data_IF_938009652616
#
_entry.id   IF_938009652616
#
_cell.length_a   1.000
_cell.length_b   1.000
_cell.length_c   1.000
_cell.angle_alpha   90.00
_cell.angle_beta   90.00
_cell.angle_gamma   90.00
#
_symmetry.space_group_name_H-M   'P 1'
#
loop_
_entity.id
_entity.type
_entity.pdbx_description
1 polymer ?
#
# COMPACT_ATOMS: atom_id res chain seq x y z
N UNK A 1 14.28 -37.55 -9.01
CA UNK A 1 12.81 -36.67 -8.97
C UNK A 1 12.57 -36.25 -8.02
N UNK A 2 11.93 -36.86 -6.54
CA UNK A 2 11.81 -35.96 -5.38
C UNK A 2 12.07 -35.12 -4.32
N UNK A 3 13.76 -35.66 -4.91
CA UNK A 3 14.67 -34.59 -4.17
C UNK A 3 14.92 -33.08 -4.75
N UNK A 4 14.11 -33.39 -6.34
CA UNK A 4 14.71 -31.70 -7.17
C UNK A 4 13.15 -31.16 -6.76
N UNK A 5 12.04 -31.89 -6.58
CA UNK A 5 10.63 -31.12 -6.20
C UNK A 5 10.63 -30.37 -5.03
N UNK A 6 10.95 -31.59 -4.03
CA UNK A 6 11.47 -30.99 -2.12
C UNK A 6 12.54 -29.78 -1.83
N UNK A 7 13.25 -29.98 -3.18
CA UNK A 7 14.19 -28.24 -3.39
C UNK A 7 13.69 -27.00 -3.95
N UNK A 8 12.88 -27.43 -4.96
CA UNK A 8 12.27 -26.60 -5.60
C UNK A 8 10.75 -25.75 -4.74
N UNK A 9 10.08 -26.41 -4.54
CA UNK A 9 9.18 -26.23 -3.51
C UNK A 9 9.43 -25.40 -2.19
N UNK A 10 10.48 -25.86 -1.73
CA UNK A 10 11.36 -25.21 -0.15
C UNK A 10 11.99 -23.17 -0.96
N UNK A 11 12.39 -23.87 -2.35
CA UNK A 11 12.56 -22.20 -2.33
C UNK A 11 11.35 -21.21 -3.10
N UNK A 12 10.61 -21.98 -3.42
CA UNK A 12 9.55 -21.14 -3.78
C UNK A 12 8.46 -20.53 -2.59
N UNK A 13 8.41 -21.21 -1.32
CA UNK A 13 7.93 -21.04 0.10
C UNK A 13 8.73 -20.13 0.23
N UNK A 14 10.12 -20.27 0.25
CA UNK A 14 10.94 -18.97 1.06
C UNK A 14 10.78 -17.93 0.18
N UNK A 15 10.43 -17.48 -1.50
CA UNK A 15 10.71 -16.78 -2.23
C UNK A 15 8.96 -15.93 -1.89
N UNK A 16 8.24 -16.70 -2.07
CA UNK A 16 6.93 -16.53 -1.48
C UNK A 16 6.76 -15.57 -0.05
N UNK A 17 7.39 -15.80 0.56
CA UNK A 17 7.57 -15.15 2.28
C UNK A 17 8.31 -14.13 2.00
N UNK A 18 9.43 -13.88 1.46
CA UNK A 18 9.97 -12.84 1.14
C UNK A 18 9.63 -11.99 0.20
N UNK A 19 9.08 -12.21 -1.37
CA UNK A 19 8.38 -11.38 -1.66
C UNK A 19 6.79 -10.53 -0.73
N UNK A 20 6.46 -11.87 -0.75
CA UNK A 20 4.81 -11.74 -0.43
C UNK A 20 4.27 -10.97 1.01
N UNK A 21 5.49 -11.44 1.88
CA UNK A 21 5.40 -10.99 3.21
C UNK A 21 6.02 -10.11 3.90
N UNK A 22 7.88 -10.52 3.80
CA UNK A 22 8.75 -9.44 4.58
C UNK A 22 8.80 -7.94 3.65
N UNK A 23 9.02 -8.23 2.44
CA UNK A 23 8.79 -7.12 1.44
C UNK A 23 7.83 -6.20 2.08
N UNK A 24 6.83 -6.08 1.65
CA UNK A 24 5.55 -5.70 1.65
C UNK A 24 5.45 -5.17 3.06
N UNK A 25 5.59 -5.98 4.34
CA UNK A 25 5.26 -5.50 5.44
C UNK A 25 6.40 -4.40 5.98
N UNK A 26 7.75 -4.75 5.23
CA UNK A 26 8.71 -3.58 5.60
C UNK A 26 8.63 -2.80 4.83
N UNK A 27 8.13 -2.38 3.97
CA UNK A 27 8.04 -0.84 3.33
C UNK A 27 6.49 -0.24 3.94
N UNK A 28 5.57 -0.86 4.40
CA UNK A 28 4.82 -0.54 5.08
C UNK A 28 4.75 0.11 6.15
N UNK A 29 5.93 -0.77 7.11
CA UNK A 29 5.88 -0.35 8.63
C UNK A 29 6.78 1.02 8.20
N UNK A 30 7.93 1.00 7.72
CA UNK A 30 8.69 2.16 7.20
C UNK A 30 8.13 3.29 6.83
N UNK A 31 6.83 3.26 5.72
CA UNK A 31 6.09 4.12 5.34
C UNK A 31 5.50 4.62 6.47
N UNK A 32 4.78 3.93 7.42
CA UNK A 32 3.61 4.39 8.60
C UNK A 32 4.94 5.21 9.03
N UNK A 33 5.99 4.97 9.83
CA UNK A 33 6.92 5.36 10.85
C UNK A 33 7.12 7.11 10.30
N UNK A 34 8.07 7.28 9.08
CA UNK A 34 8.51 7.49 8.53
C UNK A 34 7.35 8.94 7.68
N UNK A 35 6.15 8.97 7.10
CA UNK A 35 5.59 9.20 6.10
C UNK A 35 4.02 8.92 6.44
N UNK A 36 3.00 8.75 7.29
CA UNK A 36 1.81 8.24 7.66
C UNK A 36 0.64 8.88 7.09
N UNK A 37 0.91 10.38 6.83
CA UNK A 37 -0.10 11.33 6.27
C UNK A 37 0.00 10.57 4.75
N UNK A 38 0.70 10.42 3.76
CA UNK A 38 0.96 9.67 2.93
C UNK A 38 0.95 8.39 2.18
N UNK A 39 1.48 7.64 3.40
CA UNK A 39 1.31 5.99 3.44
C UNK A 39 -0.47 5.60 3.57
N UNK A 40 -1.61 6.76 4.30
CA UNK A 40 -2.73 6.13 4.32
C UNK A 40 -3.18 7.26 3.14
N UNK A 41 -2.40 7.60 2.07
CA UNK A 41 -3.11 8.00 0.88
C UNK A 41 -3.41 9.44 1.14
N UNK A 42 -2.64 10.85 1.81
CA UNK A 42 -2.48 11.98 2.31
C UNK A 42 -4.07 12.73 1.97
N UNK A 43 -5.16 11.73 3.00
CA UNK A 43 -6.58 12.20 3.14
C UNK A 43 -6.62 13.86 3.57
N UNK A 44 -7.93 14.94 3.18
CA UNK A 44 -7.84 15.32 3.51
C UNK A 44 -9.49 15.26 4.55
N UNK A 45 -9.54 15.61 6.11
CA UNK A 45 -10.45 15.78 6.96
C UNK A 45 -11.20 17.33 6.66
N UNK A 46 -12.85 17.88 7.03
CA UNK A 46 -13.18 18.47 7.29
C UNK A 46 -14.27 18.47 8.54
N UNK A 47 -14.45 19.04 9.92
CA UNK A 47 -15.21 18.82 10.51
C UNK A 47 -15.34 17.44 11.23
N UNK A 48 -14.12 16.28 11.02
CA UNK A 48 -13.74 15.00 11.37
C UNK A 48 -14.21 13.89 10.10
N UNK A 49 -14.88 14.32 9.23
CA UNK A 49 -14.99 13.76 7.97
C UNK A 49 -14.38 14.06 7.18
N UNK A 50 -13.98 12.58 6.21
CA UNK A 50 -12.83 12.73 5.18
C UNK A 50 -13.54 12.96 4.13
N UNK A 51 -12.86 14.58 3.48
CA UNK A 51 -14.23 14.68 2.19
C UNK A 51 -13.10 14.50 0.91
N UNK A 52 -11.73 13.99 0.87
CA UNK A 52 -11.09 13.89 -0.18
C UNK A 52 -9.45 13.10 0.05
N UNK A 53 -8.83 13.38 -1.04
CA UNK A 53 -7.54 13.13 -0.89
C UNK A 53 -6.40 14.54 -1.18
N UNK A 54 -5.38 14.83 -1.11
CA UNK A 54 -5.02 15.79 -1.75
C UNK A 54 -4.31 15.56 -3.07
N UNK A 55 -4.07 14.20 -3.51
CA UNK A 55 -3.89 13.60 -5.08
C UNK A 55 -4.95 13.14 -5.40
N UNK A 56 -6.18 13.15 -5.43
CA UNK A 56 -7.18 12.71 -6.14
C UNK A 56 -8.20 14.26 -6.51
N UNK A 57 -8.02 14.17 -7.16
CA UNK A 57 -9.16 15.11 -8.18
C UNK A 57 -10.40 14.96 -7.82
N UNK A 58 -11.76 15.47 -7.63
CA UNK A 58 -13.01 15.89 -7.75
C UNK A 58 -13.86 15.77 -8.54
N UNK A 59 -14.73 15.49 -8.80
CA UNK A 59 -16.02 15.69 -10.19
C UNK A 59 -16.63 16.95 -9.95
N UNK A 60 -16.70 18.06 -10.29
CA UNK A 60 -16.87 19.54 -9.95
C UNK A 60 -18.62 19.91 -11.38
N UNK A 61 -19.60 20.13 -11.00
CA UNK A 61 -20.81 19.98 -11.78
C UNK A 61 -20.75 21.56 -11.56
N UNK A 62 -20.90 22.44 -10.81
CA UNK A 62 -20.76 24.03 -10.53
C UNK A 62 -20.00 24.66 -11.35
N UNK A 63 -20.36 25.82 -11.86
CA UNK A 63 -19.43 26.83 -12.56
C UNK A 63 -18.59 27.45 -11.84
N UNK A 64 -19.08 27.27 -10.06
CA UNK A 64 -18.65 28.31 -9.03
C UNK A 64 -17.06 27.34 -8.98
N UNK A 65 -16.88 26.37 -9.40
CA UNK A 65 -15.87 25.50 -8.87
C UNK A 65 -14.93 25.73 -10.63
N UNK A 66 -13.61 25.14 -10.65
CA UNK A 66 -12.99 25.35 -11.27
C UNK A 66 -13.64 24.24 -13.00
#
# INVERSE_FOLDING_TARGET
>A
MIQTIRKSAGLMIVMFVLCGLLFPLTVTAIGQITFPHQANGSLIKQDGKVIGSELIGQQWHSPKYF
#
